data_IF_310063752635
#
_entry.id   IF_310063752635
#
_cell.length_a   1.000
_cell.length_b   1.000
_cell.length_c   1.000
_cell.angle_alpha   90.00
_cell.angle_beta   90.00
_cell.angle_gamma   90.00
#
_symmetry.space_group_name_H-M   'P 1'
#
loop_
_entity.id
_entity.type
_entity.pdbx_description
1 polymer ?
#
# COMPACT_ATOMS: atom_id res chain seq x y z
N UNK A 1 18.48 21.16 -7.25
CA UNK A 1 17.35 20.45 -7.74
C UNK A 1 16.88 19.77 -6.13
N UNK A 2 16.05 19.69 -5.04
CA UNK A 2 15.53 18.89 -4.47
C UNK A 2 14.80 17.45 -5.20
N UNK A 3 15.36 16.29 -4.67
CA UNK A 3 15.00 14.95 -5.66
C UNK A 3 13.46 14.24 -4.71
N UNK A 4 12.34 14.79 -4.97
CA UNK A 4 11.37 14.12 -4.77
C UNK A 4 10.99 12.55 -4.76
N UNK A 5 12.18 11.78 -4.89
CA UNK A 5 12.55 10.50 -5.07
C UNK A 5 12.30 9.50 -4.16
N UNK A 6 12.36 9.77 -2.84
CA UNK A 6 12.35 8.82 -1.24
C UNK A 6 11.15 8.86 -0.71
N UNK A 7 9.97 8.99 -0.84
CA UNK A 7 8.96 9.26 -0.36
C UNK A 7 7.66 8.87 -1.04
N UNK A 8 8.20 8.73 -2.21
CA UNK A 8 6.57 8.19 -3.19
C UNK A 8 6.88 6.52 -3.28
N UNK A 9 8.21 5.94 -2.83
CA UNK A 9 8.53 4.53 -3.62
C UNK A 9 7.92 3.91 -2.24
N UNK A 10 7.62 4.25 -0.92
CA UNK A 10 6.80 3.89 0.14
C UNK A 10 5.27 4.08 -0.02
N UNK A 11 5.03 4.43 -0.76
CA UNK A 11 3.20 4.45 -1.34
C UNK A 11 2.63 3.31 -1.97
N UNK A 12 3.76 2.54 -2.77
CA UNK A 12 3.12 1.03 -3.33
C UNK A 12 3.09 -0.04 -2.41
N UNK A 13 2.31 -1.03 -1.93
CA UNK A 13 1.94 -1.90 -1.32
C UNK A 13 2.42 -3.15 -2.19
N UNK A 14 3.36 -3.59 -1.05
CA UNK A 14 4.48 -4.58 -1.84
C UNK A 14 3.54 -5.87 -1.89
N UNK A 15 2.23 -5.93 -0.94
CA UNK A 15 1.25 -7.13 -0.70
C UNK A 15 0.54 -7.44 -1.76
N UNK A 16 0.08 -6.50 -2.11
CA UNK A 16 -1.44 -6.42 -3.20
C UNK A 16 -0.92 -6.74 -4.94
N UNK A 17 -0.24 -7.74 -5.03
CA UNK A 17 -0.07 -9.03 -6.37
C UNK A 17 -1.85 -9.83 -6.07
N UNK A 18 -2.61 -8.92 -6.18
CA UNK A 18 -3.72 -10.65 -6.15
C UNK A 18 -3.44 -11.02 -8.04
N UNK A 19 -3.44 -12.41 -7.74
CA UNK A 19 -3.65 -13.54 -8.57
C UNK A 19 -4.22 -12.74 -9.81
N UNK A 20 -5.23 -12.51 -9.37
CA UNK A 20 -7.11 -12.94 -10.28
C UNK A 20 -6.38 -11.44 -11.18
N UNK A 21 -5.64 -10.57 -11.11
CA UNK A 21 -4.88 -9.67 -12.19
C UNK A 21 -3.62 -10.08 -12.73
N UNK A 22 -3.10 -11.44 -12.64
CA UNK A 22 -1.68 -11.33 -12.33
C UNK A 22 -1.97 -12.27 -14.22
N UNK A 23 -1.67 -11.61 -15.16
CA UNK A 23 -2.11 -12.18 -16.05
C UNK A 23 -0.63 -13.48 -16.61
N UNK A 24 0.28 -13.46 -15.89
CA UNK A 24 1.45 -14.42 -15.81
C UNK A 24 1.59 -15.04 -14.79
N UNK A 25 0.39 -15.51 -13.88
CA UNK A 25 -0.25 -16.19 -12.50
C UNK A 25 0.11 -17.74 -12.61
N UNK A 26 -0.35 -18.73 -14.01
CA UNK A 26 -0.58 -19.92 -14.65
C UNK A 26 1.02 -20.11 -14.82
N UNK A 27 2.23 -19.37 -15.35
CA UNK A 27 3.62 -19.55 -15.90
C UNK A 27 4.06 -19.73 -14.44
N UNK A 28 3.97 -18.93 -13.02
CA UNK A 28 4.61 -18.39 -12.30
C UNK A 28 4.24 -19.73 -11.10
N UNK A 29 3.37 -20.45 -11.10
CA UNK A 29 2.82 -21.80 -11.03
C UNK A 29 3.89 -22.87 -11.20
N UNK A 30 3.71 -22.87 -12.86
CA UNK A 30 4.57 -23.77 -13.10
C UNK A 30 6.07 -23.69 -12.63
N UNK A 31 6.56 -22.83 -12.59
CA UNK A 31 8.32 -23.02 -12.59
C UNK A 31 8.47 -22.31 -11.12
N UNK A 32 7.63 -22.38 -10.49
CA UNK A 32 7.98 -22.07 -8.79
C UNK A 32 7.27 -22.61 -7.57
N UNK A 33 8.37 -23.11 -6.52
CA UNK A 33 7.83 -24.54 -5.45
C UNK A 33 7.89 -22.93 -4.69
N UNK A 34 6.68 -23.49 -3.73
CA UNK A 34 6.21 -22.56 -2.68
C UNK A 34 7.29 -23.88 -1.79
N UNK A 35 8.17 -23.61 -0.59
CA UNK A 35 8.33 -24.23 0.41
C UNK A 35 8.59 -23.70 1.68
N UNK A 36 8.61 -24.08 2.73
CA UNK A 36 9.48 -23.65 3.89
C UNK A 36 10.72 -23.95 3.67
N UNK A 37 11.39 -23.05 3.81
CA UNK A 37 12.76 -23.33 4.17
C UNK A 37 13.83 -22.81 5.56
N UNK A 38 14.59 -22.97 5.88
CA UNK A 38 15.61 -22.81 6.76
C UNK A 38 16.11 -21.63 6.97
N UNK A 39 15.75 -20.73 7.87
CA UNK A 39 16.19 -19.17 7.87
C UNK A 39 17.91 -19.31 7.52
N UNK A 40 18.68 -19.90 8.38
CA UNK A 40 20.06 -20.24 8.33
C UNK A 40 20.63 -20.65 6.72
N UNK A 41 19.88 -21.42 5.89
CA UNK A 41 20.48 -21.86 4.26
C UNK A 41 20.10 -20.73 3.82
N UNK A 42 19.51 -19.89 3.96
CA UNK A 42 19.14 -18.34 2.96
C UNK A 42 20.67 -17.66 3.21
N UNK A 43 21.44 -17.36 1.95
CA UNK A 43 22.34 -16.50 1.73
C UNK A 43 21.95 -15.32 1.10
N UNK A 44 22.33 -13.78 1.28
CA UNK A 44 22.55 -12.28 0.69
C UNK A 44 23.20 -12.86 -0.40
N UNK A 45 22.37 -11.81 -1.49
CA UNK A 45 22.67 -11.84 -3.30
C UNK A 45 23.98 -10.68 -2.67
N UNK A 46 25.37 -10.48 -2.76
CA UNK A 46 26.12 -9.63 -2.45
C UNK A 46 25.91 -8.35 -3.33
N UNK A 47 25.14 -8.91 -4.90
CA UNK A 47 25.48 -8.02 -5.56
C UNK A 47 24.06 -7.36 -5.80
N UNK A 48 23.19 -7.25 -4.99
CA UNK A 48 22.06 -6.56 -4.69
C UNK A 48 22.13 -4.99 -4.86
N UNK A 49 21.47 -4.52 -5.34
CA UNK A 49 21.54 -3.08 -5.25
C UNK A 49 21.44 -1.92 -3.95
N UNK A 50 20.80 -2.48 -2.63
CA UNK A 50 19.61 -1.83 -1.84
C UNK A 50 21.01 -1.92 -0.78
N UNK A 51 21.68 -1.42 -0.81
CA UNK A 51 22.76 -2.20 0.54
C UNK A 51 22.36 -1.39 2.10
N UNK A 52 21.40 -0.30 2.37
CA UNK A 52 20.89 0.41 3.65
C UNK A 52 19.59 0.11 3.50
N UNK A 53 18.83 -0.34 4.93
CA UNK A 53 17.53 -0.19 5.49
C UNK A 53 17.64 0.50 6.41
N UNK A 54 16.40 0.99 7.11
CA UNK A 54 16.54 1.74 8.64
C UNK A 54 15.81 0.86 8.97
N UNK A 55 17.13 0.45 10.49
CA UNK A 55 16.74 -0.21 11.62
C UNK A 55 15.54 -0.52 12.31
N UNK A 56 15.00 0.62 12.46
CA UNK A 56 13.48 0.99 13.02
C UNK A 56 12.31 0.08 12.40
N UNK A 57 12.80 0.36 10.89
CA UNK A 57 11.67 -0.45 10.15
C UNK A 57 12.20 -1.51 9.76
N UNK A 58 13.05 -2.11 10.33
CA UNK A 58 13.02 -3.86 10.13
C UNK A 58 12.81 -4.28 11.59
N UNK A 59 12.62 -3.63 12.59
CA UNK A 59 12.66 -3.76 13.65
C UNK A 59 10.98 -3.98 14.59
N UNK A 60 10.39 -2.78 13.95
CA UNK A 60 8.47 -2.93 13.44
C UNK A 60 8.24 -4.20 12.71
N UNK A 61 8.78 -4.66 11.70
CA UNK A 61 8.53 -5.57 10.67
C UNK A 61 8.63 -7.09 11.22
N UNK A 62 9.87 -6.89 11.87
CA UNK A 62 9.99 -8.66 13.17
C UNK A 62 9.23 -8.36 14.17
N UNK A 63 8.57 -7.91 14.88
CA UNK A 63 7.21 -7.80 15.96
C UNK A 63 6.17 -8.18 15.28
N UNK A 64 5.63 -7.70 13.87
CA UNK A 64 4.39 -8.24 13.53
C UNK A 64 4.47 -8.99 12.84
N UNK A 65 5.81 -10.15 12.02
CA UNK A 65 6.21 -11.18 11.94
C UNK A 65 6.03 -12.41 12.94
N UNK A 66 6.93 -12.06 14.26
CA UNK A 66 6.41 -13.01 15.19
C UNK A 66 5.24 -13.45 15.60
N UNK A 67 4.34 -12.11 15.11
CA UNK A 67 2.99 -12.75 16.06
C UNK A 67 2.06 -13.22 14.92
N UNK A 68 2.25 -13.09 13.43
CA UNK A 68 1.55 -13.31 12.25
C UNK A 68 2.29 -14.36 10.98
N UNK A 69 3.57 -14.58 11.63
CA UNK A 69 4.61 -15.07 10.64
C UNK A 69 4.97 -14.00 9.50
N UNK A 70 5.60 -15.01 8.42
CA UNK A 70 5.94 -14.29 7.36
C UNK A 70 4.42 -14.62 5.99
N UNK A 71 3.90 -13.65 6.43
CA UNK A 71 2.57 -13.98 5.53
C UNK A 71 3.02 -13.81 3.65
N UNK A 72 3.42 -13.21 3.02
CA UNK A 72 4.45 -13.09 2.05
C UNK A 72 5.20 -13.92 1.40
N UNK A 73 5.86 -14.62 0.76
CA UNK A 73 6.67 -15.66 0.56
C UNK A 73 7.89 -14.60 0.24
N UNK A 74 9.28 -15.05 0.68
CA UNK A 74 10.51 -14.34 -0.39
C UNK A 74 11.25 -15.66 -1.65
N UNK A 75 11.70 -14.88 -2.02
CA UNK A 75 11.44 -15.55 -3.38
C UNK A 75 13.70 -15.90 -3.89
N UNK A 76 13.56 -17.07 -3.43
CA UNK A 76 15.14 -17.32 -3.82
C UNK A 76 15.35 -18.05 -5.15
N UNK A 77 16.65 -18.32 -5.34
CA UNK A 77 17.21 -19.38 -6.20
C UNK A 77 17.87 -20.85 -5.25
N UNK A 78 17.98 -21.99 -5.59
CA UNK A 78 18.75 -22.85 -5.27
C UNK A 78 20.09 -22.49 -5.79
N UNK A 79 21.02 -22.71 -5.22
CA UNK A 79 22.40 -22.77 -5.14
C UNK A 79 23.19 -23.83 -4.23
N UNK A 80 23.25 -24.68 -5.14
CA UNK A 80 23.78 -26.27 -4.01
C UNK A 80 22.86 -26.82 -3.10
N UNK A 81 23.59 -26.64 -1.79
CA UNK A 81 22.86 -26.93 -0.37
C UNK A 81 22.40 -25.88 -0.20
N UNK A 82 22.18 -24.61 -0.86
CA UNK A 82 21.65 -23.22 -0.34
C UNK A 82 20.63 -22.40 -1.01
N UNK A 83 20.39 -21.62 -0.52
CA UNK A 83 19.73 -20.57 -1.41
C UNK A 83 19.98 -19.71 -1.49
N UNK A 84 19.65 -18.95 -2.39
CA UNK A 84 20.46 -17.29 -2.34
C UNK A 84 19.19 -16.21 -3.26
N UNK A 85 18.99 -15.45 -1.83
CA UNK A 85 18.00 -14.90 -1.48
C UNK A 85 17.82 -13.48 -2.67
N UNK A 86 16.58 -13.60 -3.79
CA UNK A 86 16.46 -12.82 -5.21
C UNK A 86 15.68 -11.83 -4.56
N UNK A 87 14.64 -12.00 -3.73
CA UNK A 87 14.01 -10.75 -2.94
C UNK A 87 12.98 -11.50 -1.75
N UNK A 88 12.80 -10.08 -1.10
CA UNK A 88 12.13 -9.93 0.47
C UNK A 88 13.27 -10.14 1.83
N UNK A 89 14.56 -9.36 0.94
CA UNK A 89 15.74 -8.84 2.07
C UNK A 89 14.73 -8.58 3.19
N UNK A 90 14.51 -7.36 3.52
CA UNK A 90 13.45 -7.07 4.58
C UNK A 90 12.72 -7.98 5.55
N UNK A 91 12.04 -8.86 4.85
CA UNK A 91 11.04 -9.87 5.40
C UNK A 91 12.48 -11.06 6.23
N UNK A 92 13.28 -11.47 5.43
CA UNK A 92 14.40 -12.66 5.61
C UNK A 92 15.01 -12.15 6.86
N UNK A 93 15.47 -10.58 6.92
CA UNK A 93 16.11 -9.90 8.08
C UNK A 93 15.26 -9.97 8.69
N UNK A 94 13.96 -9.26 9.00
CA UNK A 94 13.18 -9.41 10.44
C UNK A 94 12.78 -10.61 10.76
N UNK A 95 12.85 -11.68 10.01
CA UNK A 95 12.42 -13.25 10.46
C UNK A 95 13.45 -13.72 10.96
N UNK A 96 14.90 -12.94 10.65
CA UNK A 96 15.81 -13.78 11.57
C UNK A 96 16.06 -12.91 13.14
N UNK A 97 15.69 -11.66 12.76
CA UNK A 97 15.35 -10.96 14.20
C UNK A 97 14.06 -11.25 15.38
N UNK A 98 13.01 -11.68 14.34
CA UNK A 98 12.16 -12.48 15.33
C UNK A 98 12.28 -13.57 15.69
N UNK A 99 13.46 -14.18 15.69
CA UNK A 99 13.67 -15.54 15.71
C UNK A 99 12.88 -16.76 15.21
N UNK A 100 12.32 -16.60 13.82
CA UNK A 100 12.19 -17.83 13.05
C UNK A 100 12.95 -18.98 12.91
N UNK A 101 12.39 -20.02 12.86
CA UNK A 101 13.32 -21.39 12.03
C UNK A 101 13.12 -21.55 10.87
N UNK A 102 12.09 -20.83 10.21
CA UNK A 102 11.88 -21.45 8.90
C UNK A 102 10.41 -20.83 8.56
N UNK A 103 10.61 -19.77 7.20
CA UNK A 103 10.04 -18.58 6.70
C UNK A 103 9.27 -19.55 5.20
N UNK A 104 8.31 -19.03 4.49
CA UNK A 104 8.04 -19.49 3.22
C UNK A 104 8.55 -18.90 2.35
N UNK A 105 9.21 -19.70 1.08
CA UNK A 105 9.66 -19.10 0.00
C UNK A 105 9.50 -19.96 -1.08
N UNK A 106 9.49 -18.98 -1.95
CA UNK A 106 9.27 -19.68 -3.58
C UNK A 106 10.81 -19.74 -4.12
N UNK A 107 10.73 -20.95 -4.19
CA UNK A 107 11.88 -21.40 -4.90
C UNK A 107 12.63 -21.51 -6.47
N UNK A 108 12.90 -21.11 -7.27
CA UNK A 108 13.28 -21.09 -8.68
C UNK A 108 14.34 -21.51 -8.97
N UNK A 109 14.69 -21.91 -10.33
CA UNK A 109 16.07 -22.07 -10.92
C UNK A 109 16.38 -20.77 -11.78
N UNK A 110 18.11 -20.33 -11.91
CA UNK A 110 18.35 -19.51 -12.10
C UNK A 110 17.38 -19.20 -13.53
N UNK A 111 17.08 -20.00 -14.96
CA UNK A 111 17.00 -20.13 -15.59
C UNK A 111 15.31 -19.83 -15.93
N UNK A 112 14.92 -20.31 -15.00
CA UNK A 112 13.19 -20.11 -15.00
C UNK A 112 12.60 -18.85 -14.55
N UNK A 113 13.88 -18.46 -13.59
CA UNK A 113 13.65 -16.58 -12.78
C UNK A 113 14.11 -15.77 -14.11
N UNK A 114 14.62 -16.18 -15.03
CA UNK A 114 15.19 -15.13 -16.55
C UNK A 114 13.83 -15.15 -17.39
N UNK A 115 13.86 -16.30 -17.37
CA UNK A 115 12.47 -16.83 -18.76
C UNK A 115 11.22 -16.01 -18.07
N UNK A 116 10.91 -16.56 -16.70
CA UNK A 116 9.64 -15.60 -16.27
C UNK A 116 9.45 -14.00 -15.82
N UNK A 117 10.94 -13.71 -16.21
CA UNK A 117 11.55 -12.11 -15.98
C UNK A 117 11.19 -11.02 -17.18
N UNK A 118 11.44 -12.58 -18.52
CA UNK A 118 11.41 -12.27 -19.95
C UNK A 118 9.91 -12.07 -20.61
N UNK A 119 9.03 -13.13 -19.73
CA UNK A 119 7.76 -12.96 -20.37
C UNK A 119 6.95 -11.97 -19.77
N UNK A 120 7.15 -12.03 -18.42
CA UNK A 120 6.12 -10.40 -17.76
C UNK A 120 6.55 -9.19 -18.74
N UNK A 121 7.73 -8.97 -19.15
CA UNK A 121 7.95 -7.81 -19.95
C UNK A 121 7.73 -7.67 -21.07
N UNK A 122 7.52 -8.44 -21.79
CA UNK A 122 7.12 -9.37 -22.83
C UNK A 122 5.53 -9.22 -22.68
N UNK A 123 4.72 -9.02 -21.60
CA UNK A 123 3.41 -9.37 -21.45
C UNK A 123 3.56 -7.96 -21.23
N UNK A 124 3.87 -7.12 -20.64
CA UNK A 124 3.85 -5.86 -20.10
C UNK A 124 3.79 -4.82 -21.24
N UNK A 125 4.31 -5.06 -22.55
CA UNK A 125 4.43 -4.69 -24.10
C UNK A 125 3.42 -4.76 -24.73
N UNK A 126 2.29 -5.36 -24.63
CA UNK A 126 1.48 -5.44 -25.42
C UNK A 126 -0.34 -4.80 -24.74
N UNK A 127 -0.59 -4.36 -26.11
CA UNK A 127 -1.49 -3.76 -26.13
C UNK A 127 -3.06 -3.68 -25.93
N UNK A 128 -3.11 -4.85 -25.51
CA UNK A 128 -4.50 -5.03 -24.47
C UNK A 128 -4.54 -5.59 -23.43
N UNK A 129 -3.84 -5.27 -22.44
CA UNK A 129 -3.68 -5.18 -20.72
C UNK A 129 -4.40 -3.96 -20.60
N UNK A 130 -4.85 -4.22 -19.53
CA UNK A 130 -5.89 -3.12 -18.67
C UNK A 130 -4.53 -2.48 -17.70
N UNK A 131 -5.04 -1.59 -17.62
CA UNK A 131 -3.84 -0.26 -16.55
C UNK A 131 -3.95 -1.25 -15.22
N UNK A 132 -4.65 -2.29 -14.43
CA UNK A 132 -4.28 -3.22 -13.44
C UNK A 132 -3.75 -4.18 -13.84
N UNK A 133 -4.14 -4.74 -14.40
CA UNK A 133 -2.97 -6.10 -15.17
C UNK A 133 -1.11 -5.24 -15.22
N UNK A 134 -1.51 -4.17 -15.86
CA UNK A 134 -0.31 -3.53 -16.28
C UNK A 134 0.62 -3.19 -15.18
N UNK A 135 -0.28 -3.15 -13.89
CA UNK A 135 0.30 -2.30 -12.77
C UNK A 135 1.07 -3.89 -11.60
N UNK A 136 0.37 -4.83 -11.92
CA UNK A 136 0.28 -6.24 -11.61
C UNK A 136 1.51 -6.70 -12.05
N UNK A 137 1.89 -6.30 -13.51
CA UNK A 137 2.93 -6.69 -13.82
C UNK A 137 4.50 -6.21 -13.63
N UNK A 138 4.24 -4.55 -13.62
CA UNK A 138 5.35 -3.85 -12.73
C UNK A 138 5.63 -3.65 -11.25
N UNK A 139 4.24 -4.07 -10.44
CA UNK A 139 4.78 -4.76 -9.06
C UNK A 139 5.12 -5.47 -9.07
N UNK A 140 5.16 -6.77 -9.59
CA UNK A 140 5.99 -8.35 -9.97
C UNK A 140 7.50 -8.00 -10.01
N UNK A 141 7.97 -7.32 -11.06
CA UNK A 141 8.98 -7.21 -11.69
C UNK A 141 9.60 -6.30 -10.20
N UNK A 142 9.23 -5.32 -10.06
CA UNK A 142 9.92 -4.86 -8.78
C UNK A 142 10.16 -5.73 -7.44
N UNK A 143 8.83 -6.77 -6.82
CA UNK A 143 9.07 -7.44 -6.05
C UNK A 143 9.67 -8.42 -5.86
N UNK A 144 9.13 -8.90 -7.33
CA UNK A 144 10.11 -10.27 -7.29
C UNK A 144 11.47 -10.85 -8.12
N UNK A 145 11.31 -10.11 -9.17
CA UNK A 145 12.68 -9.65 -9.77
C UNK A 145 13.70 -8.94 -9.14
N UNK A 146 13.34 -7.95 -8.16
CA UNK A 146 14.53 -6.76 -7.31
C UNK A 146 14.27 -5.77 -9.00
N UNK A 147 13.62 -5.32 -9.36
CA UNK A 147 14.23 -4.06 -10.36
C UNK A 147 13.74 -3.05 -9.78
N UNK A 148 14.50 -1.87 -10.24
CA UNK A 148 14.52 -0.28 -10.09
C UNK A 148 13.12 -0.36 -10.84
N UNK A 149 12.38 0.70 -10.30
CA UNK A 149 11.62 1.85 -11.38
C UNK A 149 12.35 2.04 -12.96
N UNK A 150 13.26 2.53 -12.44
CA UNK A 150 14.25 3.09 -13.77
C UNK A 150 14.51 2.26 -14.79
N UNK A 151 15.19 0.68 -14.22
CA UNK A 151 15.48 -0.50 -15.18
C UNK A 151 14.10 -1.09 -15.78
N UNK A 152 12.83 -1.25 -15.27
CA UNK A 152 11.51 -1.28 -15.70
C UNK A 152 11.30 -0.32 -16.64
N UNK A 153 11.51 1.00 -16.52
CA UNK A 153 10.79 2.06 -17.33
C UNK A 153 12.14 1.38 -18.66
N UNK A 154 13.29 1.30 -18.88
CA UNK A 154 14.06 1.31 -20.06
C UNK A 154 13.71 -0.17 -20.45
N UNK A 155 12.95 -0.63 -19.61
CA UNK A 155 13.14 -2.33 -20.64
C UNK A 155 11.55 -2.69 -20.83
N UNK A 156 10.43 -1.69 -20.63
CA UNK A 156 9.16 -1.59 -21.25
C UNK A 156 9.31 -0.43 -21.89
N UNK A 157 9.86 0.38 -22.40
CA UNK A 157 9.83 1.35 -23.38
C UNK A 157 9.17 2.84 -22.53
N UNK A 158 8.83 3.09 -21.37
CA UNK A 158 7.91 3.72 -20.64
C UNK A 158 9.03 4.64 -19.71
N UNK A 159 8.12 5.75 -19.16
CA UNK A 159 9.10 6.76 -18.27
C UNK A 159 8.53 6.15 -16.86
N UNK A 160 9.71 6.71 -16.05
CA UNK A 160 9.36 6.02 -14.53
C UNK A 160 8.42 6.62 -13.99
N UNK A 161 8.02 7.70 -14.61
CA UNK A 161 6.65 8.53 -13.78
C UNK A 161 5.95 8.13 -14.19
N UNK A 162 5.61 6.98 -15.81
CA UNK A 162 4.58 6.34 -16.41
C UNK A 162 4.08 5.32 -15.31
N UNK A 163 5.70 4.44 -14.94
CA UNK A 163 5.49 3.11 -13.96
C UNK A 163 4.79 3.49 -12.32
N UNK A 164 5.35 4.39 -12.18
CA UNK A 164 5.16 4.87 -11.04
C UNK A 164 3.32 5.16 -10.67
N UNK A 165 2.60 5.73 -11.86
CA UNK A 165 1.76 6.41 -12.01
C UNK A 165 0.38 5.12 -11.95
N UNK A 166 1.28 3.60 -12.95
CA UNK A 166 0.12 2.92 -12.92
C UNK A 166 0.41 2.01 -11.97
N UNK A 167 1.70 1.63 -11.09
CA UNK A 167 1.58 0.82 -10.09
C UNK A 167 0.74 1.21 -8.91
N UNK A 168 0.37 2.42 -8.74
CA UNK A 168 -0.17 3.19 -7.88
C UNK A 168 -1.68 3.09 -7.87
N UNK A 169 -2.35 2.17 -8.82
CA UNK A 169 -3.55 2.22 -9.02
C UNK A 169 -3.70 0.74 -8.26
N UNK A 170 -2.83 -0.36 -7.71
CA UNK A 170 -2.53 -1.41 -7.20
C UNK A 170 -3.73 -0.33 -5.77
N UNK A 171 -3.49 0.66 -5.57
CA UNK A 171 -3.63 1.31 -4.12
C UNK A 171 -5.11 1.37 -3.94
N UNK A 172 -5.86 1.16 -4.88
CA UNK A 172 -7.55 1.44 -5.29
C UNK A 172 -8.48 0.30 -4.46
N UNK A 173 -9.62 0.64 -3.76
CA UNK A 173 -9.62 -0.23 -3.27
C UNK A 173 -10.59 -1.74 -4.10
N UNK A 174 -10.70 -2.95 -3.54
CA UNK A 174 -11.04 -3.83 -4.98
C UNK A 174 -12.07 -3.80 -5.64
N UNK A 175 -13.23 -2.89 -4.96
CA UNK A 175 -14.54 -2.93 -5.94
C UNK A 175 -14.39 -1.79 -6.98
N UNK A 176 -13.36 -0.53 -6.99
CA UNK A 176 -12.91 0.53 -7.53
C UNK A 176 -11.85 -0.27 -8.32
N UNK A 177 -11.23 -1.34 -8.75
CA UNK A 177 -10.48 -1.93 -9.49
C UNK A 177 -11.13 -2.79 -10.58
N UNK A 178 -12.34 -3.44 -10.18
CA UNK A 178 -13.42 -4.30 -10.81
C UNK A 178 -14.20 -3.13 -11.50
N UNK A 179 -14.52 -2.30 -10.79
CA UNK A 179 -15.31 -1.46 -11.91
C UNK A 179 -14.34 -0.47 -13.25
N UNK A 180 -13.41 -0.18 -12.63
CA UNK A 180 -11.84 0.18 -13.77
C UNK A 180 -12.17 -0.35 -14.96
N UNK A 181 -12.13 -2.01 -14.40
CA UNK A 181 -11.88 -2.91 -15.87
C UNK A 181 -12.99 -3.37 -16.65
N UNK A 182 -14.13 -3.21 -15.79
CA UNK A 182 -15.40 -3.39 -16.15
C UNK A 182 -16.06 -2.35 -17.48
N UNK A 183 -15.44 -1.06 -16.93
CA UNK A 183 -16.24 -0.08 -17.63
C UNK A 183 -15.34 0.41 -18.55
N UNK A 184 -14.00 -0.01 -18.18
CA UNK A 184 -12.75 0.90 -19.19
C UNK A 184 -12.44 1.84 -19.01
N UNK A 185 -12.27 2.53 -18.04
CA UNK A 185 -12.01 3.83 -16.86
C UNK A 185 -10.20 3.92 -17.35
N UNK A 186 -10.32 5.38 -17.93
CA UNK A 186 -8.79 5.13 -17.81
C UNK A 186 -7.99 5.65 -16.67
N UNK A 187 -6.29 5.27 -16.84
CA UNK A 187 -5.78 5.75 -15.56
C UNK A 187 -5.85 6.97 -15.40
N UNK A 188 -6.21 7.86 -15.97
CA UNK A 188 -5.91 9.60 -15.86
C UNK A 188 -7.28 9.54 -14.83
N UNK A 189 -8.65 9.29 -15.20
CA UNK A 189 -9.96 9.22 -14.41
C UNK A 189 -9.67 8.45 -12.81
N UNK A 190 -8.81 7.44 -12.77
CA UNK A 190 -9.00 6.79 -11.89
C UNK A 190 -7.82 6.89 -10.64
N UNK A 191 -6.32 7.82 -11.10
CA UNK A 191 -5.36 7.77 -10.43
C UNK A 191 -5.83 8.89 -9.22
N UNK A 192 -6.69 10.41 -8.98
CA UNK A 192 -6.62 10.47 -8.57
C UNK A 192 -7.75 10.29 -6.85
N UNK A 193 -8.40 9.06 -6.98
CA UNK A 193 -9.03 8.18 -6.43
C UNK A 193 -7.82 7.61 -5.34
N UNK A 194 -6.69 7.39 -5.66
CA UNK A 194 -6.02 6.45 -5.07
C UNK A 194 -5.38 7.22 -3.64
N UNK A 195 -5.45 8.32 -3.97
CA UNK A 195 -5.02 9.15 -2.32
C UNK A 195 -6.36 9.56 -1.47
N UNK A 196 -7.16 8.55 -2.17
CA UNK A 196 -9.03 9.15 -1.59
C UNK A 196 -8.97 8.21 -0.32
N UNK A 197 -9.76 8.32 0.33
CA UNK A 197 -10.12 7.42 1.42
C UNK A 197 -11.47 6.85 1.02
N UNK A 198 -11.05 5.66 1.55
CA UNK A 198 -12.91 4.50 0.76
C UNK A 198 -13.97 4.93 0.69
N UNK A 199 -14.24 6.01 1.54
CA UNK A 199 -16.10 6.65 1.72
C UNK A 199 -15.72 7.59 0.59
N UNK A 200 -14.97 8.14 0.03
CA UNK A 200 -14.90 9.07 -0.72
C UNK A 200 -14.89 8.35 -1.97
N UNK A 201 -14.17 7.19 -2.43
CA UNK A 201 -14.01 6.59 -3.21
C UNK A 201 -15.40 5.88 -3.84
N UNK A 202 -16.28 5.48 -2.69
CA UNK A 202 -17.35 5.06 -2.71
C UNK A 202 -18.65 5.82 -3.19
N UNK A 203 -18.14 7.48 -2.76
CA UNK A 203 -19.54 8.42 -3.14
C UNK A 203 -19.19 8.81 -4.88
N UNK A 204 -17.50 8.78 -5.23
CA UNK A 204 -17.54 9.39 -6.15
C UNK A 204 -17.69 8.10 -7.79
N UNK A 205 -16.97 7.61 -7.61
CA UNK A 205 -16.94 6.19 -8.45
C UNK A 205 -18.37 5.77 -9.26
N UNK A 206 -19.49 6.12 -8.32
CA UNK A 206 -20.85 5.96 -9.59
C UNK A 206 -21.15 7.19 -10.21
N UNK A 207 -20.70 8.12 -9.88
CA UNK A 207 -20.43 9.49 -10.73
C UNK A 207 -19.64 9.88 -11.85
N UNK A 208 -18.39 9.11 -11.78
CA UNK A 208 -17.94 8.77 -13.23
C UNK A 208 -17.84 7.90 -13.82
N UNK A 209 -18.52 6.87 -13.32
CA UNK A 209 -19.55 5.93 -14.50
C UNK A 209 -20.84 6.38 -14.89
N UNK A 210 -21.87 6.76 -14.08
CA UNK A 210 -23.17 7.61 -14.91
C UNK A 210 -22.58 8.92 -15.35
N UNK A 211 -22.08 9.92 -14.94
CA UNK A 211 -22.28 11.28 -15.64
C UNK A 211 -20.97 11.21 -16.11
N UNK A 212 -20.16 9.88 -16.57
CA UNK A 212 -19.29 10.47 -17.33
C UNK A 212 -17.75 11.29 -16.81
N UNK A 213 -17.27 11.77 -15.77
CA UNK A 213 -16.44 12.72 -14.73
C UNK A 213 -15.16 12.50 -15.61
N UNK A 214 -14.61 13.63 -15.94
CA UNK A 214 -13.06 13.53 -16.32
C UNK A 214 -12.23 13.82 -15.52
N UNK A 215 -10.89 13.28 -15.58
CA UNK A 215 -9.72 13.44 -14.85
C UNK A 215 -9.77 14.88 -13.55
N UNK A 216 -10.09 16.12 -14.73
CA UNK A 216 -10.06 17.24 -13.97
C UNK A 216 -11.12 17.50 -12.78
N UNK A 217 -12.03 16.86 -13.46
CA UNK A 217 -13.54 16.91 -12.69
C UNK A 217 -13.53 16.19 -11.44
N UNK A 218 -12.85 15.00 -11.64
CA UNK A 218 -12.28 14.14 -10.30
C UNK A 218 -11.35 14.84 -9.59
N UNK A 219 -10.35 15.09 -9.94
CA UNK A 219 -9.08 16.18 -9.14
C UNK A 219 -9.77 17.20 -8.56
N UNK A 220 -10.57 17.96 -8.96
CA UNK A 220 -11.09 19.13 -8.66
C UNK A 220 -12.01 18.85 -7.13
N UNK A 221 -12.78 17.57 -7.19
CA UNK A 221 -14.09 17.17 -6.57
C UNK A 221 -13.00 16.34 -4.83
N UNK A 222 -11.81 15.75 -5.40
CA UNK A 222 -11.16 15.47 -4.41
C UNK A 222 -10.33 16.64 -3.35
N UNK A 223 -9.74 17.42 -4.39
CA UNK A 223 -9.25 18.09 -3.81
C UNK A 223 -10.33 19.29 -3.07
N UNK A 224 -11.55 19.59 -3.02
CA UNK A 224 -12.23 20.35 -2.62
C UNK A 224 -12.84 19.79 -1.08
N UNK A 225 -13.05 18.39 -1.46
CA UNK A 225 -13.43 17.24 -0.07
C UNK A 225 -12.32 17.70 0.91
N UNK A 226 -11.01 17.30 0.53
CA UNK A 226 -9.57 17.12 1.13
C UNK A 226 -9.74 18.80 2.04
N UNK A 227 -9.53 19.91 1.13
CA UNK A 227 -9.80 21.00 2.05
C UNK A 227 -11.06 21.71 2.90
N UNK A 228 -12.31 21.38 3.17
CA UNK A 228 -12.99 20.89 3.86
C UNK A 228 -12.70 19.98 5.11
N UNK A 229 -12.56 18.66 4.90
CA UNK A 229 -11.68 17.99 5.88
C UNK A 229 -10.44 18.13 6.73
N UNK A 230 -9.34 19.18 5.90
CA UNK A 230 -8.27 19.70 6.90
C UNK A 230 -9.00 21.02 7.74
N UNK A 231 -10.08 21.68 6.90
CA UNK A 231 -10.53 22.89 7.75
C UNK A 231 -11.05 22.66 8.92
N UNK A 232 -11.52 21.10 9.08
CA UNK A 232 -12.52 21.13 9.48
C UNK A 232 -11.66 20.05 11.20
N UNK A 233 -10.52 19.38 10.59
CA UNK A 233 -9.36 19.02 11.36
C UNK A 233 -8.64 19.75 12.07
N UNK A 234 -8.38 21.00 11.48
CA UNK A 234 -7.54 22.70 12.34
C UNK A 234 -8.38 23.29 13.04
N UNK A 235 -10.08 23.48 13.03
CA UNK A 235 -10.67 23.86 13.64
C UNK A 235 -10.75 23.19 14.76
N UNK A 236 -10.95 21.52 14.63
CA UNK A 236 -10.61 20.45 15.80
C UNK A 236 -9.39 20.91 16.54
N UNK A 237 -8.26 20.78 16.19
CA UNK A 237 -7.05 20.86 17.07
C UNK A 237 -7.30 22.21 17.82
N UNK A 238 -7.45 23.09 17.50
CA UNK A 238 -7.58 24.39 17.88
C UNK A 238 -8.11 24.58 19.59
N UNK A 239 -9.12 23.74 19.89
CA UNK A 239 -9.44 23.71 20.97
C UNK A 239 -9.57 22.61 21.67
N UNK A 240 -8.32 21.04 21.23
CA UNK A 240 -8.72 20.04 22.27
C UNK A 240 -8.13 19.87 23.12
N UNK A 241 -7.12 21.01 24.03
CA UNK A 241 -6.71 21.31 24.68
C UNK A 241 -7.87 21.66 26.25
N UNK A 242 -8.36 22.39 25.44
CA UNK A 242 -9.15 23.11 26.71
C UNK A 242 -10.75 22.11 26.26
N UNK A 243 -11.45 21.24 25.53
CA UNK A 243 -11.86 19.91 25.26
C UNK A 243 -11.66 18.69 25.83
N UNK A 244 -10.57 18.46 26.30
CA UNK A 244 -9.48 17.91 27.42
C UNK A 244 -9.68 18.14 28.57
N UNK A 245 -9.33 19.55 29.20
CA UNK A 245 -9.35 20.63 30.45
C UNK A 245 -10.96 20.26 30.72
N UNK A 246 -11.59 20.81 29.98
CA UNK A 246 -13.34 20.53 30.61
C UNK A 246 -13.95 19.18 30.71
N UNK A 247 -13.36 17.74 29.65
CA UNK A 247 -13.99 16.76 29.82
C UNK A 247 -13.30 15.87 31.02
N UNK A 248 -11.85 16.55 31.69
CA UNK A 248 -11.43 15.65 32.47
C UNK A 248 -12.10 16.69 34.34
N UNK A 249 -12.88 18.05 34.21
CA UNK A 249 -12.96 19.09 35.24
C UNK A 249 -14.32 18.31 35.15
N UNK A 250 -15.45 18.06 34.44
CA UNK A 250 -16.84 17.86 34.48
C UNK A 250 -16.97 16.45 34.66
N UNK A 251 -15.81 15.27 34.63
CA UNK A 251 -16.06 13.94 33.77
C UNK A 251 -17.51 13.97 33.35
N UNK A 252 -16.80 14.48 32.15
CA UNK A 252 -18.24 14.36 30.82
C UNK A 252 -17.29 14.53 29.23
N UNK A 253 -17.67 14.22 27.97
CA UNK A 253 -16.93 14.03 26.83
C UNK A 253 -17.40 15.82 26.45
N UNK A 254 -16.56 16.99 26.47
CA UNK A 254 -16.69 17.71 26.03
C UNK A 254 -16.49 17.83 24.74
N UNK A 255 -16.81 18.66 23.94
CA UNK A 255 -16.91 19.01 22.03
C UNK A 255 -17.26 20.63 21.39
N UNK A 256 -15.55 20.75 20.95
CA UNK A 256 -15.83 22.09 20.09
C UNK A 256 -16.55 22.42 18.64
N UNK A 257 -17.44 22.51 18.52
CA UNK A 257 -17.57 23.05 16.98
C UNK A 257 -18.52 23.96 16.55
N UNK A 258 -17.18 25.20 15.40
CA UNK A 258 -17.67 26.31 15.63
C UNK A 258 -18.04 27.37 16.58
N UNK A 259 -19.06 27.37 16.45
CA UNK A 259 -19.40 28.54 18.19
C UNK A 259 -19.58 27.87 18.94
N UNK A 260 -20.29 26.39 19.12
CA UNK A 260 -21.08 25.41 20.30
C UNK A 260 -19.78 25.01 21.00
N UNK A 261 -19.94 24.76 22.29
CA UNK A 261 -19.73 23.88 22.87
C UNK A 261 -20.69 22.64 23.42
N UNK A 262 -20.32 21.26 22.89
CA UNK A 262 -21.31 20.12 23.46
C UNK A 262 -20.67 19.21 24.46
N UNK A 263 -21.21 19.54 25.57
CA UNK A 263 -20.92 18.09 26.61
C UNK A 263 -22.05 16.76 26.69
N UNK A 264 -21.53 15.86 26.32
CA UNK A 264 -21.87 14.66 26.37
C UNK A 264 -22.18 13.77 27.61
N UNK A 265 -22.91 13.76 28.72
CA UNK A 265 -22.93 12.94 29.69
C UNK A 265 -23.20 11.57 29.55
N UNK A 266 -22.92 10.42 30.60
CA UNK A 266 -22.72 9.23 30.31
C UNK A 266 -24.53 8.62 30.81
N UNK A 267 -25.10 9.62 31.50
CA UNK A 267 -26.47 9.29 32.65
C UNK A 267 -27.08 10.65 32.34
N UNK A 268 -28.27 10.25 33.19
CA UNK A 268 -29.06 11.82 33.60
C UNK A 268 -28.96 12.48 34.31
N UNK A 269 -28.49 11.58 35.76
CA UNK A 269 -27.81 11.92 37.00
C UNK A 269 -26.59 12.78 36.63
N UNK A 270 -25.22 12.22 35.89
CA UNK A 270 -24.52 13.03 35.79
C UNK A 270 -24.95 14.21 34.42
N UNK A 271 -25.73 14.74 34.02
CA UNK A 271 -25.93 15.75 33.21
C UNK A 271 -26.45 16.88 34.37
N UNK A 272 -27.63 16.10 35.25
CA UNK A 272 -28.07 17.37 36.34
C UNK A 272 -26.94 17.35 37.61
N UNK A 273 -25.89 16.92 37.90
CA UNK A 273 -24.67 17.14 38.42
C UNK A 273 -23.85 18.37 37.51
N UNK A 274 -23.77 17.95 36.23
CA UNK A 274 -23.22 19.18 35.51
C UNK A 274 -24.03 20.24 35.38
N UNK A 275 -25.19 20.44 35.53
CA UNK A 275 -25.64 21.40 35.29
C UNK A 275 -25.94 22.30 36.81
N UNK A 276 -25.76 21.61 37.46
CA UNK A 276 -25.84 22.61 38.62
C UNK A 276 -24.02 23.31 38.91
N UNK A 277 -23.08 22.01 38.46
CA UNK A 277 -21.98 22.98 38.32
C UNK A 277 -21.81 23.82 37.29
N UNK A 278 -22.60 23.89 36.18
CA UNK A 278 -22.47 25.42 35.87
C UNK A 278 -23.19 27.07 35.93
N UNK A 279 -23.98 26.60 36.68
CA UNK A 279 -25.31 27.90 37.07
C UNK A 279 -24.39 28.08 38.58
N UNK A 280 -23.71 27.56 39.03
CA UNK A 280 -22.74 27.90 40.47
C UNK A 280 -21.72 28.72 39.77
#
# INVERSE_FOLDING_TARGET
MRGLGRGFESLIPTELIDEEFDPTAKEDKKTSQLKELMVEKIIRDENQPRKEFSKGAIEALAVSIKEHGVLQPIVVTREEDKYKLVAGERRWRAAKIAGLLKIPAIVRTIDAQNRLELSIIENAQREDLNAIELATAYAKLKTQFNLTVKEIAVRVGKSETAILNTMRLLNLPEKAKKVMIKEKLSEGVMRPLVSADEELVAKVLPKIVKEGWTARKVERYIAENKKKSSAHMIKRSQYIKEENALSMRYDVVARVSGRSLTFRCKNEEALKTLIKKLVE
#
